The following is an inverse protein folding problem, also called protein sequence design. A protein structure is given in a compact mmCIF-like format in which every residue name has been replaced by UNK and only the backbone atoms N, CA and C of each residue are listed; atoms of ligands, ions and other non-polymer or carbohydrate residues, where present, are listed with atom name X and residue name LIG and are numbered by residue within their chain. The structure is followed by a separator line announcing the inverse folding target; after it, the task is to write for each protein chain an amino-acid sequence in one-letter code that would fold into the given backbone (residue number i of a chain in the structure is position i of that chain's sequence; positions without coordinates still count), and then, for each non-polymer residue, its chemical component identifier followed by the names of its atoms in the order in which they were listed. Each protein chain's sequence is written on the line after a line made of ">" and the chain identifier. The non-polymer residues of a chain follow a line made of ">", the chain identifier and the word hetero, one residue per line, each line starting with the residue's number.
data_IF_624839509145
#
_entry.id   IF_624839509145
#
_cell.length_a   1.000
_cell.length_b   1.000
_cell.length_c   1.000
_cell.angle_alpha   90.00
_cell.angle_beta   90.00
_cell.angle_gamma   90.00
#
_symmetry.space_group_name_H-M   'P 1'
#
loop_
_entity.id
_entity.type
_entity.pdbx_description
1 polymer ?
#
# COMPACT_ATOMS: atom_id res chain seq x y z
N UNK A 1 -12.94 14.66 6.18
CA UNK A 1 -11.91 13.97 4.84
C UNK A 1 -11.80 14.84 3.84
N UNK A 2 -10.99 15.12 3.47
CA UNK A 2 -10.43 16.49 2.17
C UNK A 2 -11.19 15.49 0.58
N UNK A 3 -11.78 16.31 -0.64
CA UNK A 3 -12.61 16.03 -1.34
C UNK A 3 -11.24 15.82 -2.30
N UNK A 4 -11.15 14.61 -3.07
CA UNK A 4 -10.11 14.91 -4.11
C UNK A 4 -11.01 14.27 -5.70
N UNK A 5 -10.41 15.18 -7.05
CA UNK A 5 -11.26 14.58 -8.27
C UNK A 5 -10.13 14.03 -9.02
N UNK A 6 -10.36 13.24 -9.66
CA UNK A 6 -9.46 12.30 -10.44
C UNK A 6 -10.15 11.78 -11.78
N UNK A 7 -9.76 11.87 -13.30
CA UNK A 7 -9.87 11.04 -14.08
C UNK A 7 -9.55 9.74 -14.40
N UNK A 8 -10.34 8.75 -14.71
CA UNK A 8 -9.93 7.28 -14.04
C UNK A 8 -10.68 6.90 -15.24
N UNK A 9 -10.19 5.54 -16.20
CA UNK A 9 -10.82 4.69 -17.34
C UNK A 9 -12.21 4.46 -16.87
N UNK A 10 -13.35 4.41 -17.96
CA UNK A 10 -14.52 4.04 -17.32
C UNK A 10 -14.64 2.68 -17.10
N UNK A 11 -13.80 1.89 -17.51
CA UNK A 11 -14.04 -0.04 -17.01
C UNK A 11 -13.43 0.53 -15.50
N UNK A 12 -12.84 1.34 -15.26
CA UNK A 12 -12.44 1.28 -13.56
C UNK A 12 -14.01 1.64 -12.75
N UNK A 13 -14.05 2.27 -13.21
CA UNK A 13 -15.49 2.95 -13.00
C UNK A 13 -16.60 2.36 -12.60
N UNK A 14 -17.05 0.98 -14.07
CA UNK A 14 -17.70 0.06 -14.24
C UNK A 14 -17.78 -0.95 -13.24
N UNK A 15 -16.06 -1.21 -12.94
CA UNK A 15 -15.59 -2.43 -11.93
C UNK A 15 -16.10 -2.08 -10.68
N UNK A 16 -16.24 -0.42 -10.31
CA UNK A 16 -16.25 0.00 -8.89
C UNK A 16 -18.09 -0.10 -8.97
N UNK A 17 -18.60 -0.07 -9.59
CA UNK A 17 -20.43 -0.05 -9.85
C UNK A 17 -20.56 -1.61 -9.18
N UNK A 18 -19.68 -2.49 -10.37
CA UNK A 18 -20.24 -3.92 -9.41
C UNK A 18 -19.92 -4.01 -8.27
N UNK A 19 -18.62 -3.94 -7.95
CA UNK A 19 -18.13 -4.18 -6.30
C UNK A 19 -19.21 -3.43 -5.71
N UNK A 20 -20.30 -2.08 -5.51
CA UNK A 20 -21.33 -1.84 -4.85
C UNK A 20 -22.40 -2.30 -4.89
N UNK A 21 -22.74 -2.81 -6.23
CA UNK A 21 -24.09 -3.77 -6.54
C UNK A 21 -24.07 -5.35 -6.01
N UNK A 22 -22.64 -5.37 -5.84
CA UNK A 22 -22.51 -6.64 -5.00
C UNK A 22 -22.66 -6.74 -3.35
N UNK A 23 -22.75 -5.16 -2.80
CA UNK A 23 -23.22 -4.96 -1.84
C UNK A 23 -21.67 -5.23 -0.79
N UNK A 24 -20.35 -5.92 -2.16
CA UNK A 24 -18.82 -5.57 -1.44
C UNK A 24 -18.43 -4.24 -0.65
N UNK A 25 -18.90 -3.23 -1.32
CA UNK A 25 -18.88 -1.79 -0.93
C UNK A 25 -20.17 -0.89 -0.32
N UNK A 26 -20.08 -0.36 0.81
CA UNK A 26 -21.37 0.72 0.42
C UNK A 26 -21.36 1.71 -0.66
N UNK A 27 -20.63 1.81 -0.91
CA UNK A 27 -20.19 2.95 -2.11
C UNK A 27 -19.05 3.13 -2.71
N UNK A 28 -18.80 3.68 -3.62
CA UNK A 28 -17.47 3.70 -4.59
C UNK A 28 -16.77 4.34 -3.91
N UNK A 29 -16.66 5.73 -2.99
CA UNK A 29 -15.94 6.19 -2.38
C UNK A 29 -15.33 5.41 -1.37
N UNK A 30 -16.29 4.60 -0.65
CA UNK A 30 -15.46 3.17 0.38
C UNK A 30 -14.57 2.46 -0.38
N UNK A 31 -15.09 2.37 -1.32
CA UNK A 31 -14.06 0.83 -2.25
C UNK A 31 -12.68 1.85 -2.40
N UNK A 32 -12.61 3.29 -3.32
CA UNK A 32 -11.63 3.79 -3.45
C UNK A 32 -10.17 3.95 -2.00
N UNK A 33 -11.28 4.66 -1.09
CA UNK A 33 -10.75 4.61 0.49
C UNK A 33 -9.96 3.75 0.70
N UNK A 34 -10.65 2.36 0.47
CA UNK A 34 -10.16 1.41 1.01
C UNK A 34 -8.74 0.57 0.28
N UNK A 35 -8.63 0.84 -1.03
CA UNK A 35 -7.76 0.42 -1.93
C UNK A 35 -6.54 1.61 -1.62
N UNK A 36 -6.97 2.55 -1.56
CA UNK A 36 -5.56 3.82 -0.81
C UNK A 36 -5.14 3.28 0.19
N UNK A 37 -5.83 3.06 1.08
CA UNK A 37 -5.25 2.74 2.38
C UNK A 37 -4.46 1.40 2.03
N UNK A 38 -4.72 0.62 1.35
CA UNK A 38 -4.04 -1.14 1.30
C UNK A 38 -3.17 -0.53 0.80
N UNK A 39 -3.30 0.11 -0.30
CA UNK A 39 -1.93 0.37 -1.31
C UNK A 39 -0.26 1.22 0.07
N UNK A 40 -1.17 1.83 0.69
CA UNK A 40 -0.20 3.03 1.47
C UNK A 40 0.51 2.09 2.53
N UNK A 41 -0.08 1.12 3.25
CA UNK A 41 0.20 0.53 4.14
C UNK A 41 0.86 -0.55 3.38
N UNK A 42 1.06 -1.22 2.33
CA UNK A 42 1.72 -2.34 1.78
C UNK A 42 2.80 -1.52 1.40
N UNK A 43 2.81 -0.15 1.10
CA UNK A 43 4.28 0.32 0.36
C UNK A 43 4.97 0.58 1.99
N UNK A 44 4.75 0.88 3.02
CA UNK A 44 5.33 1.26 3.68
C UNK A 44 6.08 0.24 4.55
N UNK A 45 5.05 -0.86 4.99
CA UNK A 45 5.72 -2.19 4.95
C UNK A 45 6.73 -2.35 4.48
N UNK A 46 6.40 -2.78 2.85
CA UNK A 46 8.21 -2.51 2.42
C UNK A 46 8.91 -1.96 2.37
N UNK A 47 8.98 -1.10 2.80
CA UNK A 47 9.96 0.23 3.24
C UNK A 47 11.09 0.22 4.21
N UNK A 48 9.83 -0.05 5.30
CA UNK A 48 10.25 -0.74 6.76
C UNK A 48 10.97 -2.19 6.38
N UNK A 49 10.23 -2.85 6.11
CA UNK A 49 11.42 -4.26 5.93
C UNK A 49 12.38 -4.18 5.07
N UNK A 50 12.60 -3.40 4.11
CA UNK A 50 13.87 -3.55 3.18
C UNK A 50 14.81 -2.26 4.19
N UNK A 51 14.39 -1.26 4.66
CA UNK A 51 14.96 -0.77 5.90
C UNK A 51 15.72 -1.40 6.76
N UNK A 52 15.07 -2.41 7.07
CA UNK A 52 15.57 -3.08 9.06
C UNK A 52 16.51 -4.38 8.24
N UNK A 53 16.28 -4.84 6.87
CA UNK A 53 17.38 -5.63 6.17
C UNK A 53 18.80 -5.10 5.81
N UNK A 54 18.26 -3.95 5.39
CA UNK A 54 19.61 -2.85 4.98
C UNK A 54 20.47 -2.55 6.53
N UNK A 55 20.12 -2.52 7.84
CA UNK A 55 20.65 -2.27 8.64
C UNK A 55 21.37 -3.18 9.27
N UNK A 56 20.60 -4.60 9.12
CA UNK A 56 20.98 -6.09 9.53
C UNK A 56 22.05 -6.00 8.81
N UNK A 57 22.17 -5.90 7.49
CA UNK A 57 23.51 -6.82 6.90
C UNK A 57 24.70 -5.80 6.94
N UNK A 58 24.36 -4.33 7.60
CA UNK A 58 25.16 -3.31 8.24
C UNK A 58 26.09 -4.33 9.33
N UNK A 59 25.63 -4.17 10.19
CA UNK A 59 25.55 -5.01 11.45
C UNK A 59 26.22 -6.32 11.37
N UNK A 60 25.91 -7.05 10.93
CA UNK A 60 26.18 -8.13 10.36
C UNK A 60 27.60 -8.20 9.65
N UNK A 61 27.97 -7.53 9.07
CA UNK A 61 29.14 -7.12 8.81
C UNK A 61 30.45 -6.29 8.92
N UNK A 62 29.54 -5.52 10.78
CA UNK A 62 31.01 -4.97 11.17
C UNK A 62 31.24 -6.05 12.39
N UNK A 63 30.67 -6.88 13.18
CA UNK A 63 30.64 -7.60 13.45
C UNK A 63 31.60 -8.40 13.18
N UNK A 64 31.91 -9.13 12.02
CA UNK A 64 32.42 -9.82 11.46
C UNK A 64 34.21 -9.54 11.15
N UNK A 65 34.31 -8.31 10.75
CA UNK A 65 35.42 -7.64 10.76
C UNK A 65 35.99 -7.22 12.13
N UNK A 66 35.62 -7.05 13.33
CA UNK A 66 36.36 -7.00 15.09
C UNK A 66 36.60 -8.24 15.13
N UNK A 67 36.59 -9.36 14.64
CA UNK A 67 36.93 -10.66 15.37
C UNK A 67 38.42 -11.63 14.83
N UNK A 68 38.51 -11.01 13.66
CA UNK A 68 39.74 -11.22 12.84
C UNK A 68 40.89 -10.47 12.30
#
# INVERSE_FOLDING_TARGET
>A
MRMLSVFIPESYIESLDILVAEEIFPNRSEAIRSAIRDLIRNEILLKDAVTKRKNKKQFEKQSNQEQN
#
